data_IF_294506618180
#
_entry.id   IF_294506618180
#
_cell.length_a   1.000
_cell.length_b   1.000
_cell.length_c   1.000
_cell.angle_alpha   90.00
_cell.angle_beta   90.00
_cell.angle_gamma   90.00
#
_symmetry.space_group_name_H-M   'P 1'
#
loop_
_entity.id
_entity.type
_entity.pdbx_description
1 polymer ?
#
# COMPACT_ATOMS: atom_id res chain seq x y z
N UNK A 1 17.16 3.00 -3.17
CA UNK A 1 17.56 1.47 -2.83
C UNK A 1 16.73 1.11 -1.44
N UNK A 2 16.92 1.33 -0.75
CA UNK A 2 16.21 1.22 0.82
C UNK A 2 14.45 0.83 0.65
N UNK A 3 14.17 2.49 0.09
CA UNK A 3 12.42 2.56 0.32
C UNK A 3 11.73 1.82 -1.16
N UNK A 4 12.33 2.60 -2.16
CA UNK A 4 11.67 1.88 -3.52
C UNK A 4 11.76 0.45 -3.91
N UNK A 5 13.31 0.13 -3.77
CA UNK A 5 13.14 -1.12 -4.20
C UNK A 5 13.21 -2.12 -3.16
N UNK A 6 13.23 -2.00 -1.53
CA UNK A 6 13.35 -2.86 -0.75
C UNK A 6 11.44 -2.93 -0.66
N UNK A 7 11.46 -1.48 0.54
CA UNK A 7 9.94 -1.77 0.42
C UNK A 7 9.04 -1.80 -0.56
N UNK A 8 9.10 -1.00 -1.81
CA UNK A 8 8.44 -1.19 -2.45
C UNK A 8 8.50 -2.45 -3.28
N UNK A 9 8.91 -3.26 -3.92
CA UNK A 9 8.97 -4.35 -4.23
C UNK A 9 8.48 -5.55 -3.32
N UNK A 10 8.86 -5.66 -1.98
CA UNK A 10 8.28 -6.53 -0.55
C UNK A 10 6.46 -6.07 -0.99
N UNK A 11 6.44 -5.14 -0.83
CA UNK A 11 5.16 -4.22 -0.79
C UNK A 11 4.33 -4.86 -2.02
N UNK A 12 4.45 -4.91 -2.84
CA UNK A 12 3.81 -5.98 -4.05
C UNK A 12 3.60 -7.15 -4.32
N UNK A 13 5.13 -7.69 -3.60
CA UNK A 13 4.78 -9.28 -3.31
C UNK A 13 3.70 -9.36 -2.24
N UNK A 14 3.36 -8.79 -1.12
CA UNK A 14 2.90 -8.92 0.13
C UNK A 14 1.34 -8.98 -0.69
N UNK A 15 0.97 -8.15 -1.63
CA UNK A 15 -0.37 -7.16 -1.52
C UNK A 15 -0.93 -8.47 -2.93
N UNK A 16 -0.08 -9.46 -3.56
CA UNK A 16 -0.28 -10.68 -4.17
C UNK A 16 -0.67 -11.86 -2.94
N UNK A 17 0.48 -11.95 -2.05
CA UNK A 17 0.11 -12.49 -0.91
C UNK A 17 -1.22 -12.62 -0.80
N UNK A 18 -1.55 -11.53 0.25
CA UNK A 18 -2.67 -11.22 0.47
C UNK A 18 -3.80 -10.99 -0.38
N UNK A 19 -3.92 -10.99 -1.48
CA UNK A 19 -5.08 -10.90 -2.30
C UNK A 19 -5.24 -12.87 -2.55
N UNK A 20 -4.66 -13.34 -2.56
CA UNK A 20 -4.52 -15.05 -2.59
C UNK A 20 -5.31 -15.67 -1.37
N UNK A 21 -4.75 -14.66 0.04
CA UNK A 21 -5.10 -15.24 0.85
C UNK A 21 -7.21 -14.64 1.08
N UNK A 22 -6.78 -13.40 0.82
CA UNK A 22 -8.31 -12.82 1.24
C UNK A 22 -9.48 -13.82 0.21
N UNK A 23 -9.01 -13.72 -0.66
CA UNK A 23 -9.90 -15.19 -1.61
C UNK A 23 -9.77 -16.39 -1.14
N UNK A 24 -9.25 -17.04 -0.53
CA UNK A 24 -8.97 -18.33 0.26
C UNK A 24 -9.84 -18.51 1.29
N UNK A 25 -9.42 -17.28 2.32
CA UNK A 25 -10.28 -17.50 3.34
C UNK A 25 -11.44 -16.82 3.78
N UNK A 26 -12.01 -16.15 2.76
CA UNK A 26 -13.30 -14.71 2.70
C UNK A 26 -14.40 -15.24 1.44
N UNK A 27 -13.75 -16.15 0.98
CA UNK A 27 -14.48 -16.36 -0.38
C UNK A 27 -15.02 -15.27 -1.05
N UNK A 28 -14.90 -13.93 -0.98
CA UNK A 28 -14.89 -13.12 -2.00
C UNK A 28 -14.56 -13.09 -3.58
N UNK A 29 -15.24 -13.23 -4.36
CA UNK A 29 -15.24 -13.57 -5.68
C UNK A 29 -13.49 -12.58 -6.65
N UNK A 30 -13.01 -13.06 -6.77
CA UNK A 30 -11.94 -13.08 -7.26
C UNK A 30 -11.71 -11.94 -7.65
N UNK A 31 -12.27 -11.45 -9.01
CA UNK A 31 -12.57 -10.33 -9.92
C UNK A 31 -12.36 -9.30 -8.90
N UNK A 32 -12.78 -9.29 -7.68
CA UNK A 32 -13.37 -8.42 -7.13
C UNK A 32 -11.83 -7.86 -6.33
N UNK A 33 -11.08 -8.71 -5.59
CA UNK A 33 -10.24 -8.59 -4.64
C UNK A 33 -8.77 -8.14 -5.99
N UNK A 34 -8.73 -8.74 -7.21
CA UNK A 34 -8.24 -8.13 -8.62
C UNK A 34 -8.06 -6.58 -8.10
N UNK A 35 -9.43 -6.47 -8.70
CA UNK A 35 -9.85 -4.74 -8.69
C UNK A 35 -8.86 -3.93 -7.46
N UNK A 36 -9.11 -4.54 -6.22
CA UNK A 36 -8.51 -3.77 -5.03
C UNK A 36 -7.06 -4.01 -5.05
N UNK A 37 -6.37 -5.11 -5.84
CA UNK A 37 -5.16 -5.51 -6.18
C UNK A 37 -4.40 -4.61 -6.96
N UNK A 38 -5.35 -3.78 -8.00
CA UNK A 38 -4.97 -2.83 -8.84
C UNK A 38 -5.04 -1.77 -8.15
N UNK A 39 -5.70 -1.17 -7.35
CA UNK A 39 -5.95 -0.20 -6.50
C UNK A 39 -4.78 -0.04 -5.62
N UNK A 40 -4.00 -1.30 -4.96
CA UNK A 40 -2.62 -1.16 -3.94
C UNK A 40 -1.58 -1.25 -4.91
N UNK A 41 -1.61 -1.46 -5.55
CA UNK A 41 -0.38 -1.52 -6.84
C UNK A 41 -0.51 0.28 -7.35
N UNK A 42 -1.57 0.54 -7.67
CA UNK A 42 -1.33 1.98 -8.04
C UNK A 42 -1.08 3.33 -7.08
N UNK A 43 -1.82 3.20 -5.89
CA UNK A 43 -1.17 3.64 -4.85
C UNK A 43 0.18 3.86 -4.38
N UNK A 44 0.51 2.16 -3.86
CA UNK A 44 1.73 2.06 -3.25
C UNK A 44 2.81 2.59 -4.60
N UNK A 45 2.72 2.54 -5.66
CA UNK A 45 3.64 3.03 -6.08
C UNK A 45 3.47 4.77 -6.28
N UNK A 46 2.68 4.73 -6.52
CA UNK A 46 2.31 6.48 -7.13
C UNK A 46 2.55 7.37 -5.18
N UNK A 47 2.41 6.83 -4.11
CA UNK A 47 2.89 7.10 -2.87
C UNK A 47 4.43 6.65 -2.10
N UNK A 48 5.10 5.60 -2.63
CA UNK A 48 6.23 5.47 -2.29
C UNK A 48 6.97 6.06 -3.37
N UNK A 49 7.05 6.79 -4.21
CA UNK A 49 7.72 7.31 -4.97
C UNK A 49 7.97 9.09 -4.41
N UNK A 50 6.53 9.43 -3.69
CA UNK A 50 7.11 10.48 -2.73
C UNK A 50 7.13 10.71 -1.54
N UNK A 51 6.57 9.32 -1.15
CA UNK A 51 6.70 9.18 0.52
C UNK A 51 8.19 9.14 1.00
N UNK A 52 9.29 8.29 -0.46
CA UNK A 52 10.88 8.24 0.14
C UNK A 52 11.32 9.74 0.57
N UNK A 53 10.79 11.04 0.50
CA UNK A 53 10.70 11.78 1.06
C UNK A 53 10.84 12.12 2.53
N UNK A 54 10.37 10.97 3.32
CA UNK A 54 10.43 11.16 4.88
C UNK A 54 11.58 10.93 4.93
N UNK A 55 12.59 9.91 4.51
CA UNK A 55 14.11 9.92 4.92
C UNK A 55 14.51 10.92 4.89
N UNK A 56 14.27 12.41 3.94
CA UNK A 56 14.86 13.81 3.83
C UNK A 56 14.69 14.68 4.83
N UNK A 57 13.57 14.10 5.63
CA UNK A 57 13.38 15.30 6.99
C UNK A 57 14.38 15.81 7.45
N UNK A 58 15.38 14.81 7.61
CA UNK A 58 16.51 16.07 8.72
C UNK A 58 18.00 15.68 8.11
N UNK A 59 18.25 15.22 6.70
CA UNK A 59 19.21 15.57 6.22
C UNK A 59 19.83 16.55 5.56
N UNK A 60 19.16 17.66 5.93
CA UNK A 60 19.18 19.09 5.14
C UNK A 60 18.57 19.48 3.81
N UNK A 61 17.91 18.61 3.29
CA UNK A 61 16.83 18.68 2.50
C UNK A 61 16.37 20.17 2.84
N UNK A 62 15.46 20.44 1.44
CA UNK A 62 14.39 21.48 1.67
C UNK A 62 13.49 21.22 2.34
N UNK A 63 12.46 22.09 2.85
CA UNK A 63 11.30 21.77 4.10
C UNK A 63 10.22 21.36 3.98
N UNK A 64 9.56 21.53 2.49
CA UNK A 64 8.14 20.97 1.69
C UNK A 64 8.59 19.23 1.80
N UNK A 65 9.44 18.96 1.97
CA UNK A 65 9.82 17.84 2.03
C UNK A 65 9.00 16.72 3.54
N UNK A 66 8.81 17.48 4.64
CA UNK A 66 8.05 16.88 5.75
C UNK A 66 6.75 17.42 5.95
N UNK A 67 6.38 17.90 4.57
CA UNK A 67 4.45 17.61 4.11
C UNK A 67 4.34 16.95 3.39
N UNK A 68 5.31 16.65 2.31
CA UNK A 68 4.78 15.99 1.33
C UNK A 68 5.44 14.00 1.41
N UNK A 69 6.65 13.87 2.40
CA UNK A 69 6.75 12.77 3.56
C UNK A 69 5.62 12.63 3.62
N UNK A 70 5.34 12.98 4.94
CA UNK A 70 3.87 13.01 5.60
C UNK A 70 3.14 12.54 5.36
N UNK A 71 2.61 13.19 4.54
CA UNK A 71 1.59 12.60 3.80
C UNK A 71 1.24 11.77 2.83
N UNK A 72 2.24 11.27 2.10
CA UNK A 72 2.81 10.07 1.31
C UNK A 72 2.81 8.97 2.03
N UNK A 73 3.78 9.03 3.25
CA UNK A 73 3.98 7.70 4.09
C UNK A 73 2.72 7.37 5.06
N UNK A 74 1.61 8.17 5.34
CA UNK A 74 0.52 7.76 6.10
C UNK A 74 -0.56 7.51 4.93
N UNK A 75 -0.60 7.71 4.05
CA UNK A 75 -1.46 7.01 2.89
C UNK A 75 -0.59 5.59 2.40
N UNK A 76 0.33 5.56 2.17
CA UNK A 76 1.10 3.97 1.79
C UNK A 76 0.16 2.92 2.23
N UNK A 77 -0.19 2.30 3.84
CA UNK A 77 -0.96 1.47 4.13
C UNK A 77 -2.63 1.12 4.08
N UNK A 78 -3.07 2.68 3.65
CA UNK A 78 -4.17 2.39 3.44
C UNK A 78 -5.36 1.53 2.48
N UNK A 79 -4.44 1.32 1.52
CA UNK A 79 -5.67 0.67 0.49
C UNK A 79 -5.17 -0.91 1.22
N UNK A 80 -4.39 -1.28 1.64
CA UNK A 80 -4.21 -2.83 2.15
C UNK A 80 -5.01 -2.75 3.61
N UNK A 81 -5.26 -1.88 4.17
CA UNK A 81 -6.65 -2.19 5.43
C UNK A 81 -7.61 -1.94 4.58
N UNK A 82 -7.86 -1.41 3.80
CA UNK A 82 -9.15 -1.06 3.21
C UNK A 82 -9.69 -2.29 2.55
N UNK A 83 -9.03 -2.66 1.78
CA UNK A 83 -9.21 -4.39 1.00
C UNK A 83 -9.40 -5.00 2.07
N UNK A 84 -8.28 -5.21 3.55
CA UNK A 84 -8.76 -6.72 4.15
C UNK A 84 -10.30 -5.89 4.91
N UNK A 85 -10.84 -5.38 5.33
CA UNK A 85 -11.62 -4.41 5.63
C UNK A 85 -12.97 -5.19 5.08
N UNK A 86 -13.09 -4.76 3.88
CA UNK A 86 -13.87 -4.61 2.98
C UNK A 86 -13.88 -6.62 2.66
N UNK A 87 -12.90 -7.52 2.64
CA UNK A 87 -12.73 -8.81 2.43
C UNK A 87 -13.78 -9.26 3.58
N UNK A 88 -13.38 -8.85 4.98
CA UNK A 88 -14.08 -9.74 5.99
C UNK A 88 -15.61 -8.91 6.16
N UNK A 89 -15.58 -7.84 5.85
CA UNK A 89 -17.03 -7.39 6.17
C UNK A 89 -18.01 -7.83 5.07
N UNK A 90 -17.35 -7.97 3.87
CA UNK A 90 -18.21 -8.35 2.64
C UNK A 90 -18.84 -9.88 2.28
N UNK A 91 -18.66 -10.98 3.54
CA UNK A 91 -19.36 -12.15 4.04
C UNK A 91 -19.33 -12.04 5.30
N UNK A 92 -19.34 -11.11 5.96
CA UNK A 92 -19.91 -10.66 7.32
C UNK A 92 -19.18 -12.00 8.16
N UNK A 93 -17.72 -11.92 8.27
CA UNK A 93 -16.76 -12.72 9.05
C UNK A 93 -16.22 -11.38 9.61
#
# INVERSE_FOLDING_TARGET
VVHLWVEGVWELIMAAMLAFVLIKVTGVDREVIEKWLYVIITLALVTGIICTGHHYFWIGTQEYWQWWGSIFSALEPVPFFAMSVFAFESKGL
#
